data_IF_924451642492
#
_entry.id   IF_924451642492
#
_cell.length_a   1.000
_cell.length_b   1.000
_cell.length_c   1.000
_cell.angle_alpha   90.00
_cell.angle_beta   90.00
_cell.angle_gamma   90.00
#
_symmetry.space_group_name_H-M   'P 1'
#
loop_
_entity.id
_entity.type
_entity.pdbx_description
1 polymer ?
#
# COMPACT_ATOMS: atom_id res chain seq x y z
N UNK A 1 -17.54 19.17 65.96
CA UNK A 1 -16.64 20.24 66.19
C UNK A 1 -15.44 19.51 66.25
N UNK A 2 -14.57 19.82 64.91
CA UNK A 2 -12.74 19.21 64.99
C UNK A 2 -12.40 20.42 66.05
N UNK A 3 -11.06 19.69 66.35
CA UNK A 3 -10.28 20.04 67.25
C UNK A 3 -9.35 21.32 66.57
N UNK A 4 -9.65 22.47 66.92
CA UNK A 4 -8.25 23.58 66.40
C UNK A 4 -6.97 22.93 66.92
N UNK A 5 -6.79 22.40 66.08
CA UNK A 5 -4.68 22.06 66.14
C UNK A 5 -3.79 23.05 66.11
N UNK A 6 -3.42 23.80 66.81
CA UNK A 6 -2.48 25.28 66.04
C UNK A 6 -0.96 24.77 65.72
N UNK A 7 -0.91 23.12 65.75
CA UNK A 7 0.34 22.50 65.12
C UNK A 7 0.09 21.90 63.97
N UNK A 8 -1.06 21.58 63.86
CA UNK A 8 -1.33 21.26 62.15
C UNK A 8 -2.90 21.69 61.66
N UNK A 9 -2.58 22.95 60.48
CA UNK A 9 -3.88 22.80 59.87
C UNK A 9 -4.54 21.82 58.66
N UNK A 10 -5.00 20.88 59.17
CA UNK A 10 -5.86 19.85 58.52
C UNK A 10 -6.41 20.84 57.59
N UNK A 11 -7.75 21.56 57.55
CA UNK A 11 -8.13 22.32 56.58
C UNK A 11 -7.05 23.56 55.73
N UNK A 12 -6.32 23.73 55.44
CA UNK A 12 -5.10 24.15 54.70
C UNK A 12 -4.18 22.61 54.22
N UNK A 13 -3.95 21.79 54.61
CA UNK A 13 -3.44 20.67 54.08
C UNK A 13 -4.27 20.11 53.25
N UNK A 14 -5.94 20.03 53.32
CA UNK A 14 -6.79 19.20 52.59
C UNK A 14 -7.13 20.49 51.53
N UNK A 15 -7.49 21.24 51.32
CA UNK A 15 -6.84 22.66 50.46
C UNK A 15 -5.81 22.57 49.64
N UNK A 16 -4.56 21.92 49.99
CA UNK A 16 -3.36 22.19 49.07
C UNK A 16 -3.52 20.81 48.19
N UNK A 17 -3.63 19.26 48.99
CA UNK A 17 -3.81 18.53 47.92
C UNK A 17 -4.86 18.61 47.59
N UNK A 18 -6.47 19.14 47.44
CA UNK A 18 -7.21 19.19 46.28
C UNK A 18 -6.66 20.07 45.27
N UNK A 19 -6.17 21.19 45.77
CA UNK A 19 -5.31 22.45 44.15
C UNK A 19 -3.85 21.18 43.75
N UNK A 20 -3.60 20.65 44.41
CA UNK A 20 -2.73 19.74 43.37
C UNK A 20 -3.09 18.93 42.74
N UNK A 21 -4.42 18.11 43.09
CA UNK A 21 -5.22 17.12 42.19
C UNK A 21 -5.66 17.79 40.77
N UNK A 22 -6.18 18.98 41.51
CA UNK A 22 -6.63 19.69 39.91
C UNK A 22 -5.85 20.38 39.22
N UNK A 23 -4.51 21.12 39.76
CA UNK A 23 -3.29 21.13 39.03
C UNK A 23 -2.73 20.43 37.92
N UNK A 24 -2.68 18.45 38.28
CA UNK A 24 -2.84 17.76 37.19
C UNK A 24 -3.41 17.33 36.67
N UNK A 25 -5.19 17.34 36.72
CA UNK A 25 -5.97 17.32 35.80
C UNK A 25 -6.07 18.21 35.25
N UNK A 26 -5.86 19.37 35.32
CA UNK A 26 -5.64 20.72 34.75
C UNK A 26 -4.86 20.61 33.78
N UNK A 27 -3.62 20.24 34.12
CA UNK A 27 -2.41 19.48 32.69
C UNK A 27 -2.71 18.82 31.56
N UNK A 28 -3.53 17.77 32.12
CA UNK A 28 -3.78 16.54 31.23
C UNK A 28 -4.61 16.84 29.95
N UNK A 29 -5.77 17.81 30.81
CA UNK A 29 -6.65 18.57 30.48
C UNK A 29 -6.47 19.35 28.68
N UNK A 30 -5.72 20.56 29.31
CA UNK A 30 -4.80 20.90 28.44
C UNK A 30 -3.79 20.05 27.49
N UNK A 31 -3.15 19.29 27.90
CA UNK A 31 -3.08 18.26 27.54
C UNK A 31 -3.36 17.83 26.01
N UNK A 32 -4.92 17.10 26.46
CA UNK A 32 -5.71 16.35 25.62
C UNK A 32 -6.18 17.59 24.78
N UNK A 33 -6.27 18.79 24.82
CA UNK A 33 -6.96 20.09 24.25
C UNK A 33 -5.76 20.31 22.73
N UNK A 34 -4.62 20.13 23.48
CA UNK A 34 -3.16 20.41 22.77
C UNK A 34 -3.16 19.46 21.90
N UNK A 35 -3.06 18.38 21.94
CA UNK A 35 -3.05 17.05 21.05
C UNK A 35 -4.30 17.20 20.22
N UNK A 36 -5.66 17.50 20.75
CA UNK A 36 -6.84 16.95 20.15
C UNK A 36 -7.01 15.27 20.58
N UNK A 37 -5.89 14.53 20.93
CA UNK A 37 -6.48 12.73 21.66
C UNK A 37 -6.43 13.36 23.51
N UNK A 38 -7.63 12.77 23.74
CA UNK A 38 -7.80 11.97 24.69
C UNK A 38 -7.00 10.60 25.81
N UNK A 39 -6.05 10.25 24.62
CA UNK A 39 -5.29 9.10 25.79
C UNK A 39 -3.97 9.44 24.65
N UNK A 40 -2.89 10.12 25.71
CA UNK A 40 -1.58 11.05 25.09
C UNK A 40 -0.52 10.27 25.49
N UNK A 41 -0.88 8.97 27.01
CA UNK A 41 0.00 8.34 27.40
C UNK A 41 -0.63 6.95 27.86
N UNK A 42 0.47 5.88 27.93
CA UNK A 42 -0.09 4.68 28.97
C UNK A 42 -0.75 4.76 29.96
N UNK A 43 -0.50 5.79 30.68
CA UNK A 43 -0.97 5.89 32.28
C UNK A 43 -2.49 6.23 31.58
N UNK A 44 -3.43 7.31 30.65
CA UNK A 44 -4.57 7.36 30.50
C UNK A 44 -5.45 6.19 29.84
N UNK A 45 -4.82 5.45 29.01
CA UNK A 45 -5.60 4.06 28.95
C UNK A 45 -4.41 3.04 28.31
N UNK A 46 -3.90 2.02 28.50
CA UNK A 46 -2.97 1.08 28.21
C UNK A 46 -4.03 0.15 27.35
N UNK A 47 -4.90 -0.19 27.42
CA UNK A 47 -5.83 -1.16 26.76
C UNK A 47 -5.96 0.09 25.35
N UNK A 48 -6.68 1.09 25.36
CA UNK A 48 -6.95 1.19 23.94
C UNK A 48 -5.65 2.26 23.85
N UNK A 49 -4.67 2.43 23.68
CA UNK A 49 -3.78 3.07 23.82
C UNK A 49 -3.24 1.70 22.77
N UNK A 50 -2.74 0.25 23.55
CA UNK A 50 -2.07 -0.85 22.59
C UNK A 50 -3.30 -1.05 21.12
N UNK A 51 -4.52 -0.77 21.80
CA UNK A 51 -5.49 -1.26 20.23
C UNK A 51 -5.76 -0.42 19.56
N UNK A 52 -5.28 1.18 19.67
CA UNK A 52 -4.72 2.21 18.91
C UNK A 52 -3.61 1.93 18.02
N UNK A 53 -2.72 1.72 18.68
CA UNK A 53 -1.50 1.66 17.88
C UNK A 53 -1.35 0.44 17.03
N UNK A 54 -1.85 -0.84 17.39
CA UNK A 54 -2.22 -1.69 16.47
C UNK A 54 -3.06 -1.86 15.38
N UNK A 55 -4.11 -0.44 15.39
CA UNK A 55 -4.90 -0.43 13.98
C UNK A 55 -3.80 0.83 13.07
N UNK A 56 -2.93 1.53 13.80
CA UNK A 56 -1.68 2.25 13.03
C UNK A 56 -1.06 1.95 12.84
N UNK A 57 -0.52 0.72 13.31
CA UNK A 57 -0.08 -0.14 12.11
C UNK A 57 -0.12 -0.82 10.89
N UNK A 58 -1.50 -1.62 11.05
CA UNK A 58 -2.44 -1.83 10.30
C UNK A 58 -2.64 -1.34 8.72
N UNK A 59 -3.17 0.11 9.52
CA UNK A 59 -2.98 1.54 8.35
C UNK A 59 -1.52 1.76 7.85
N UNK A 60 -0.72 1.62 8.50
CA UNK A 60 0.46 1.90 7.60
C UNK A 60 1.13 1.10 6.79
N UNK A 61 0.72 -0.43 7.24
CA UNK A 61 1.16 -1.91 6.31
C UNK A 61 -0.10 -1.95 5.04
N UNK A 62 -1.01 -1.68 5.52
CA UNK A 62 -2.22 -1.10 4.70
C UNK A 62 -1.53 -0.23 3.51
N UNK A 63 -1.48 1.41 3.80
CA UNK A 63 -0.75 2.07 2.61
C UNK A 63 0.09 1.94 1.82
N UNK A 64 1.23 0.83 2.53
CA UNK A 64 2.25 0.60 2.35
C UNK A 64 1.76 -0.75 0.93
N UNK A 65 0.78 -1.46 1.35
CA UNK A 65 0.40 -2.36 0.52
C UNK A 65 -0.45 -2.06 -0.69
N UNK A 66 -1.55 -0.69 -0.72
CA UNK A 66 -1.71 0.34 -1.91
C UNK A 66 -0.60 0.48 -2.93
N UNK A 67 0.53 1.07 -2.23
CA UNK A 67 1.89 1.95 -2.36
C UNK A 67 2.30 0.20 -3.78
N UNK A 68 2.64 -0.39 -3.33
CA UNK A 68 3.01 -1.60 -3.90
C UNK A 68 1.90 -2.53 -5.14
N UNK A 69 0.89 -2.33 -4.57
CA UNK A 69 -0.43 -3.07 -5.40
C UNK A 69 0.04 -1.43 -7.25
N UNK A 70 -0.09 -0.40 -6.79
CA UNK A 70 0.13 0.58 -7.68
C UNK A 70 1.44 0.43 -8.51
N UNK A 71 2.51 0.37 -7.53
CA UNK A 71 3.93 -0.63 -8.72
C UNK A 71 3.72 -1.28 -9.15
N UNK A 72 3.00 -2.36 -9.01
CA UNK A 72 2.53 -3.95 -9.68
C UNK A 72 1.55 -3.39 -10.72
N UNK A 73 0.79 -2.71 -10.85
CA UNK A 73 -0.20 -1.86 -11.94
C UNK A 73 1.09 -1.63 -12.82
N UNK A 74 1.86 -0.27 -12.49
CA UNK A 74 2.86 0.09 -13.02
C UNK A 74 3.94 -0.41 -14.13
N UNK A 75 4.26 -1.66 -13.38
CA UNK A 75 4.64 -2.83 -13.96
C UNK A 75 4.28 -3.50 -15.38
N UNK A 76 2.99 -3.54 -15.01
CA UNK A 76 2.13 -4.33 -15.65
C UNK A 76 1.90 -3.35 -16.90
N UNK A 77 1.94 -2.19 -16.82
CA UNK A 77 1.14 -1.71 -18.40
C UNK A 77 2.69 -1.49 -18.54
N UNK A 78 4.05 -1.46 -18.46
CA UNK A 78 5.28 -1.67 -19.28
C UNK A 78 5.10 -3.06 -19.77
N UNK A 79 4.74 -3.72 -19.38
CA UNK A 79 5.17 -5.35 -19.95
C UNK A 79 3.84 -5.11 -21.08
N UNK A 80 2.60 -4.79 -20.92
CA UNK A 80 1.43 -4.91 -21.70
C UNK A 80 1.90 -3.91 -23.01
N UNK A 81 2.71 -2.93 -23.00
CA UNK A 81 3.16 -1.86 -23.73
C UNK A 81 4.26 -2.78 -24.60
N UNK A 82 5.12 -3.90 -24.03
CA UNK A 82 6.06 -4.25 -24.81
C UNK A 82 5.47 -5.20 -25.95
N UNK A 83 4.68 -6.37 -25.00
CA UNK A 83 3.81 -7.22 -26.23
C UNK A 83 3.12 -6.86 -26.68
N UNK A 84 2.07 -5.73 -26.56
CA UNK A 84 2.04 -4.67 -27.63
C UNK A 84 2.79 -4.01 -28.95
N UNK A 85 3.86 -4.12 -28.58
CA UNK A 85 5.00 -4.07 -29.98
C UNK A 85 5.66 -5.66 -30.71
N UNK A 86 5.97 -6.41 -29.70
CA UNK A 86 5.80 -7.58 -30.17
C UNK A 86 4.63 -8.09 -31.04
N UNK A 87 3.06 -7.65 -30.73
CA UNK A 87 1.76 -8.27 -31.50
C UNK A 87 2.14 -7.66 -33.12
N UNK A 88 2.88 -5.80 -32.94
CA UNK A 88 2.95 -5.39 -34.21
C UNK A 88 4.16 -6.20 -35.02
N UNK A 89 5.34 -6.37 -34.53
CA UNK A 89 6.26 -7.52 -35.33
C UNK A 89 5.40 -8.63 -35.91
N UNK A 90 4.57 -9.56 -35.01
CA UNK A 90 4.15 -10.55 -35.79
C UNK A 90 3.41 -9.90 -36.84
N UNK A 91 2.65 -9.34 -36.71
CA UNK A 91 1.91 -8.97 -37.76
C UNK A 91 2.46 -8.78 -38.91
N UNK A 92 3.87 -7.57 -38.47
CA UNK A 92 4.69 -7.93 -39.90
C UNK A 92 4.68 -8.91 -40.51
N UNK A 93 5.30 -9.97 -39.84
CA UNK A 93 5.88 -11.26 -40.55
C UNK A 93 4.45 -12.13 -40.50
N UNK A 94 3.37 -12.17 -40.36
CA UNK A 94 2.48 -12.54 -41.20
C UNK A 94 2.18 -12.13 -42.59
N UNK A 95 2.77 -10.71 -42.54
CA UNK A 95 2.65 -10.23 -44.38
C UNK A 95 3.97 -10.88 -44.65
N UNK A 96 4.93 -10.58 -44.28
CA UNK A 96 5.74 -11.63 -45.00
C UNK A 96 5.94 -13.04 -45.25
N UNK A 97 5.33 -13.43 -44.17
CA UNK A 97 5.39 -15.05 -44.76
C UNK A 97 4.28 -15.46 -45.45
N UNK A 98 3.26 -14.45 -45.72
CA UNK A 98 1.93 -14.67 -46.58
C UNK A 98 2.41 -14.42 -47.87
N UNK A 99 3.60 -13.22 -48.22
CA UNK A 99 4.17 -12.75 -49.14
C UNK A 99 5.41 -14.16 -50.40
N UNK A 100 5.76 -14.65 -48.76
CA UNK A 100 6.65 -16.05 -49.26
C UNK A 100 5.51 -17.04 -49.71
N UNK A 101 4.84 -17.10 -49.02
CA UNK A 101 3.82 -18.48 -49.41
C UNK A 101 3.43 -18.15 -50.87
N UNK A 102 3.57 -16.97 -51.36
CA UNK A 102 2.81 -17.32 -52.93
C UNK A 102 3.66 -17.98 -53.62
N UNK A 103 3.00 -18.63 -54.60
CA UNK A 103 3.80 -18.92 -55.69
C UNK A 103 4.28 -17.95 -56.71
N UNK A 104 4.21 -16.65 -56.55
CA UNK A 104 4.56 -16.18 -57.36
C UNK A 104 5.63 -15.29 -57.56
N UNK A 105 6.24 -15.70 -56.16
CA UNK A 105 7.59 -15.39 -55.55
C UNK A 105 9.02 -16.21 -55.98
N UNK A 106 9.56 -15.43 -56.39
CA UNK A 106 10.74 -16.19 -56.71
C UNK A 106 11.56 -16.46 -55.46
N UNK A 107 12.49 -17.83 -55.69
CA UNK A 107 13.53 -17.76 -54.01
C UNK A 107 14.28 -16.55 -53.81
N UNK A 108 15.06 -15.64 -54.90
CA UNK A 108 15.86 -14.64 -54.73
C UNK A 108 14.83 -13.76 -53.44
N UNK A 109 13.51 -14.03 -53.90
CA UNK A 109 13.24 -12.24 -53.34
C UNK A 109 12.36 -13.36 -51.63
N UNK A 110 12.30 -14.79 -52.14
CA UNK A 110 11.72 -15.33 -50.25
C UNK A 110 13.27 -15.24 -49.88
N UNK A 111 14.77 -14.88 -49.53
CA UNK A 111 15.63 -14.92 -49.33
C UNK A 111 15.53 -13.67 -48.93
N UNK A 112 15.13 -12.53 -49.56
CA UNK A 112 15.30 -11.43 -48.81
C UNK A 112 13.92 -10.76 -48.05
N UNK A 113 13.04 -11.85 -47.71
CA UNK A 113 11.69 -11.86 -47.22
C UNK A 113 12.26 -12.44 -45.77
N UNK A 114 13.37 -13.50 -45.79
CA UNK A 114 13.62 -14.38 -45.23
C UNK A 114 14.67 -13.36 -43.59
N UNK A 115 15.78 -12.81 -44.71
CA UNK A 115 16.25 -11.56 -43.94
C UNK A 115 15.40 -10.89 -42.96
N UNK A 116 14.39 -10.10 -43.69
CA UNK A 116 13.10 -9.38 -42.89
C UNK A 116 12.93 -9.96 -41.75
N UNK A 117 12.25 -11.15 -41.93
CA UNK A 117 12.01 -12.11 -41.05
C UNK A 117 12.67 -12.72 -39.65
N UNK A 118 13.74 -12.45 -40.02
CA UNK A 118 15.42 -12.91 -39.55
C UNK A 118 15.47 -11.55 -38.09
N UNK A 119 15.34 -10.59 -38.52
CA UNK A 119 15.56 -9.05 -38.29
C UNK A 119 14.33 -8.94 -37.30
N UNK A 120 13.27 -9.29 -37.61
CA UNK A 120 11.78 -9.12 -36.48
C UNK A 120 12.21 -10.26 -35.42
N UNK A 121 12.34 -11.55 -35.38
CA UNK A 121 12.67 -12.44 -34.34
C UNK A 121 14.06 -11.79 -33.48
N UNK A 122 14.82 -11.44 -33.86
CA UNK A 122 16.14 -10.72 -33.24
C UNK A 122 14.96 -9.29 -32.61
N UNK A 123 14.18 -8.56 -33.27
CA UNK A 123 13.78 -7.24 -32.35
C UNK A 123 12.83 -8.13 -31.24
N UNK A 124 12.12 -8.78 -31.47
CA UNK A 124 11.20 -9.38 -30.78
C UNK A 124 12.18 -10.36 -29.36
N UNK A 125 12.70 -10.87 -29.66
CA UNK A 125 14.18 -11.44 -28.57
C UNK A 125 15.06 -10.06 -27.99
N UNK A 126 14.88 -9.00 -28.54
CA UNK A 126 15.30 -7.48 -28.23
C UNK A 126 14.49 -7.07 -27.06
N UNK A 127 13.70 -6.85 -27.32
CA UNK A 127 12.30 -6.23 -26.01
C UNK A 127 12.07 -7.13 -25.46
N UNK A 128 11.47 -8.65 -25.54
CA UNK A 128 11.66 -9.29 -24.41
C UNK A 128 13.00 -9.13 -23.09
N UNK A 129 14.28 -9.15 -23.81
CA UNK A 129 15.27 -9.50 -23.01
C UNK A 129 15.33 -7.85 -22.58
N UNK A 130 15.32 -6.63 -23.08
CA UNK A 130 15.77 -5.00 -22.54
C UNK A 130 14.47 -4.62 -21.89
N UNK A 131 12.83 -4.96 -21.58
CA UNK A 131 12.22 -4.46 -21.05
C UNK A 131 12.54 -4.98 -19.42
N UNK A 132 12.51 -3.80 -18.94
CA UNK A 132 12.75 -3.54 -17.38
C UNK A 132 11.66 -2.50 -16.56
N UNK A 133 11.94 -3.22 -15.27
CA UNK A 133 11.31 -2.14 -14.79
C UNK A 133 12.00 -1.96 -13.48
N UNK A 134 12.40 -0.44 -12.73
CA UNK A 134 13.43 0.00 -12.14
C UNK A 134 14.53 -1.13 -12.26
N UNK A 135 14.99 -1.17 -12.82
CA UNK A 135 16.35 -1.87 -13.10
C UNK A 135 15.89 -3.72 -13.30
N UNK A 136 15.00 -4.37 -13.18
CA UNK A 136 14.30 -5.76 -12.91
C UNK A 136 14.16 -5.95 -14.57
N UNK A 137 14.79 -7.31 -14.58
CA UNK A 137 14.18 -7.54 -16.14
C UNK A 137 12.41 -8.03 -15.90
N UNK A 138 11.05 -7.76 -16.95
CA UNK A 138 9.99 -7.97 -16.37
C UNK A 138 10.37 -9.07 -17.27
N UNK A 139 10.16 -9.63 -18.54
CA UNK A 139 10.56 -10.79 -19.23
C UNK A 139 11.91 -12.38 -19.12
N UNK A 140 11.15 -13.22 -18.49
CA UNK A 140 12.58 -14.08 -18.46
C UNK A 140 11.64 -15.57 -17.82
N UNK A 141 12.88 -16.74 -17.98
CA UNK A 141 12.63 -17.67 -16.92
C UNK A 141 12.37 -17.84 -16.23
N UNK A 142 10.54 -18.23 -15.94
CA UNK A 142 9.84 -18.55 -14.61
C UNK A 142 9.99 -17.29 -14.24
N UNK A 143 9.60 -15.82 -15.04
CA UNK A 143 9.20 -14.84 -14.09
C UNK A 143 7.83 -14.48 -13.79
N UNK A 144 7.66 -14.19 -13.08
CA UNK A 144 6.49 -14.35 -11.95
C UNK A 144 6.22 -12.73 -11.17
N UNK A 145 5.32 -12.10 -11.06
CA UNK A 145 5.72 -10.98 -9.98
C UNK A 145 4.58 -11.42 -8.87
N UNK A 146 5.31 -11.05 -8.10
CA UNK A 146 4.45 -11.34 -6.78
C UNK A 146 4.14 -10.22 -5.90
N UNK A 147 2.93 -9.26 -5.80
CA UNK A 147 2.63 -8.37 -5.34
C UNK A 147 2.02 -8.33 -3.75
N UNK A 148 2.84 -8.53 -2.75
CA UNK A 148 2.35 -8.23 -1.19
C UNK A 148 1.58 -7.40 -1.50
N UNK A 149 0.77 -7.93 -0.51
CA UNK A 149 -0.60 -6.84 0.07
C UNK A 149 -1.28 -7.57 1.20
N UNK A 150 -1.00 -7.30 2.19
CA UNK A 150 -1.17 -7.63 4.06
C UNK A 150 -1.51 -6.49 4.77
N UNK A 151 -2.07 -6.98 5.29
CA UNK A 151 -2.53 -5.69 6.22
C UNK A 151 -1.74 -5.70 8.00
N UNK A 152 -0.27 -6.91 7.78
CA UNK A 152 0.09 -7.45 8.77
C UNK A 152 -0.67 -8.09 10.13
N UNK A 153 -1.85 -8.19 9.70
CA UNK A 153 -2.24 -9.18 10.91
C UNK A 153 -2.25 -10.84 10.15
N UNK A 154 -2.30 -11.42 11.17
CA UNK A 154 -1.97 -13.17 11.23
C UNK A 154 -3.20 -14.00 10.44
N UNK A 155 -3.86 -13.24 10.06
CA UNK A 155 -5.17 -13.73 8.85
C UNK A 155 -4.46 -14.10 7.54
N UNK A 156 -3.14 -14.13 6.99
CA UNK A 156 -2.74 -14.72 5.73
C UNK A 156 -2.00 -13.84 4.88
N UNK A 157 -1.42 -13.93 4.69
CA UNK A 157 -0.16 -12.77 2.95
C UNK A 157 -1.65 -13.28 1.86
N UNK A 158 -2.30 -12.09 1.70
CA UNK A 158 -2.32 -11.55 -0.08
C UNK A 158 -1.49 -11.45 -0.62
N UNK A 159 -1.33 -12.28 -1.47
CA UNK A 159 -0.30 -11.66 -3.08
C UNK A 159 -0.90 -11.81 -4.45
N UNK A 160 -0.92 -11.45 -4.62
CA UNK A 160 -1.29 -11.83 -6.28
C UNK A 160 -0.36 -11.97 -7.04
N UNK A 161 0.02 -13.03 -7.25
CA UNK A 161 0.85 -13.56 -8.73
C UNK A 161 0.67 -13.35 -9.64
N UNK A 162 1.05 -12.43 -10.60
CA UNK A 162 0.82 -12.65 -12.14
C UNK A 162 2.35 -13.74 -12.83
N UNK A 163 2.42 -14.35 -13.86
CA UNK A 163 3.19 -14.95 -14.47
C UNK A 163 3.33 -14.59 -15.79
N UNK A 164 4.47 -13.98 -15.73
CA UNK A 164 4.72 -13.03 -17.10
C UNK A 164 5.50 -13.90 -18.28
N UNK A 165 6.17 -14.77 -18.10
CA UNK A 165 7.05 -16.07 -18.45
C UNK A 165 8.01 -15.39 -19.39
N UNK A 166 9.06 -15.84 -20.19
CA UNK A 166 9.36 -15.97 -21.10
C UNK A 166 9.18 -14.89 -22.45
N UNK A 167 9.66 -13.78 -22.47
CA UNK A 167 9.35 -13.55 -24.11
C UNK A 167 10.33 -13.20 -24.92
N UNK A 168 11.30 -14.56 -25.73
CA UNK A 168 11.86 -14.09 -27.15
C UNK A 168 11.59 -14.97 -28.17
N UNK A 169 11.59 -14.89 -29.48
CA UNK A 169 11.10 -15.80 -30.28
C UNK A 169 11.29 -17.41 -30.21
N UNK A 170 12.22 -18.03 -29.83
CA UNK A 170 12.00 -19.59 -28.97
C UNK A 170 10.56 -19.59 -27.93
N UNK A 171 10.23 -18.77 -27.62
CA UNK A 171 9.34 -18.63 -25.97
C UNK A 171 8.31 -17.17 -26.29
N UNK A 172 7.48 -17.58 -26.81
CA UNK A 172 6.52 -16.62 -26.91
C UNK A 172 5.19 -16.54 -26.26
N UNK A 173 5.02 -16.04 -24.98
CA UNK A 173 3.90 -16.15 -24.39
C UNK A 173 3.75 -17.18 -23.41
N UNK A 174 4.35 -18.09 -23.11
CA UNK A 174 4.90 -19.06 -22.36
C UNK A 174 4.58 -18.69 -20.33
N UNK A 175 3.23 -18.90 -20.57
CA UNK A 175 3.24 -18.96 -18.65
C UNK A 175 3.52 -19.93 -17.77
N UNK A 176 3.94 -19.86 -17.00
CA UNK A 176 4.38 -20.71 -15.91
C UNK A 176 2.84 -22.20 -15.94
N UNK A 177 3.39 -23.31 -17.00
CA UNK A 177 2.53 -24.23 -16.24
C UNK A 177 2.00 -24.64 -17.91
N UNK A 178 2.39 -23.76 -18.73
CA UNK A 178 2.12 -24.11 -20.51
C UNK A 178 3.50 -25.04 -20.94
N UNK A 179 3.48 -26.44 -21.20
CA UNK A 179 4.34 -27.17 -21.33
C UNK A 179 5.12 -27.81 -23.12
N UNK A 180 4.36 -26.80 -23.76
CA UNK A 180 5.01 -26.28 -25.13
C UNK A 180 4.76 -24.75 -25.71
N UNK A 181 6.50 -24.44 -25.41
CA UNK A 181 6.60 -23.02 -25.94
C UNK A 181 5.98 -22.89 -27.29
N UNK A 182 5.24 -21.99 -27.58
CA UNK A 182 5.11 -21.59 -28.76
C UNK A 182 6.75 -20.60 -29.80
N UNK A 183 7.40 -21.34 -30.52
CA UNK A 183 8.64 -20.77 -30.91
C UNK A 183 8.36 -20.44 -32.43
N UNK A 184 9.22 -19.23 -33.13
CA UNK A 184 9.08 -18.88 -33.97
C UNK A 184 10.47 -18.72 -34.48
N UNK A 185 11.47 -19.40 -33.77
CA UNK A 185 13.21 -19.59 -33.80
C UNK A 185 13.76 -20.35 -34.70
N UNK A 186 12.83 -21.14 -35.45
CA UNK A 186 13.33 -22.33 -36.53
C UNK A 186 12.49 -22.09 -37.79
N UNK A 187 11.40 -20.92 -38.01
CA UNK A 187 10.10 -20.40 -38.88
C UNK A 187 11.41 -20.15 -39.95
N UNK A 188 11.61 -20.86 -40.93
CA UNK A 188 11.95 -20.30 -42.09
C UNK A 188 10.85 -19.81 -43.46
N UNK A 189 11.32 -18.88 -44.90
CA UNK A 189 10.07 -18.15 -45.42
C UNK A 189 11.01 -18.37 -47.11
N UNK A 190 11.82 -19.24 -46.79
CA UNK A 190 12.88 -19.69 -48.11
C UNK A 190 11.79 -20.51 -48.95
N UNK A 191 11.06 -21.26 -48.64
CA UNK A 191 9.95 -22.38 -49.36
C UNK A 191 8.88 -21.78 -49.14
N UNK A 192 7.78 -21.84 -50.21
CA UNK A 192 6.23 -21.41 -49.93
C UNK A 192 5.93 -22.31 -49.01
N UNK A 193 5.96 -23.67 -48.68
CA UNK A 193 5.67 -24.03 -48.08
C UNK A 193 6.44 -24.45 -46.37
N UNK A 194 7.65 -23.94 -46.22
CA UNK A 194 8.02 -23.21 -44.85
C UNK A 194 7.26 -22.31 -44.53
N UNK A 195 7.18 -21.11 -45.29
CA UNK A 195 6.36 -20.44 -45.49
C UNK A 195 4.39 -20.01 -44.94
N UNK A 196 4.04 -21.43 -45.35
CA UNK A 196 2.78 -21.88 -44.51
C UNK A 196 2.97 -22.13 -43.57
N UNK A 197 3.89 -23.25 -42.98
CA UNK A 197 4.29 -23.76 -41.90
C UNK A 197 4.76 -22.51 -40.51
N UNK A 198 5.62 -21.43 -41.00
CA UNK A 198 5.83 -20.12 -40.22
C UNK A 198 4.57 -19.42 -40.02
N UNK A 199 3.39 -19.38 -40.83
CA UNK A 199 2.31 -18.60 -40.89
C UNK A 199 1.46 -19.31 -39.53
N UNK A 200 1.48 -20.82 -39.76
CA UNK A 200 0.61 -21.22 -38.65
C UNK A 200 1.28 -20.90 -36.90
N UNK A 201 2.68 -21.08 -36.86
CA UNK A 201 3.61 -20.93 -35.88
C UNK A 201 3.49 -19.42 -35.19
N UNK A 202 3.49 -18.00 -35.88
CA UNK A 202 3.04 -16.88 -35.82
C UNK A 202 1.54 -16.63 -35.57
N UNK A 203 0.45 -17.19 -35.79
CA UNK A 203 -0.40 -17.07 -35.24
C UNK A 203 -0.95 -17.92 -34.25
N UNK A 204 0.04 -18.87 -33.92
CA UNK A 204 0.19 -19.26 -32.76
C UNK A 204 0.36 -18.48 -31.49
N UNK A 205 1.80 -18.12 -31.86
CA UNK A 205 2.28 -16.71 -31.31
C UNK A 205 1.30 -16.10 -30.76
N UNK A 206 0.74 -15.15 -31.94
CA UNK A 206 0.04 -13.58 -31.62
C UNK A 206 -1.22 -14.24 -30.58
N UNK A 207 -2.31 -15.40 -30.80
CA UNK A 207 -2.23 -16.05 -29.55
C UNK A 207 -2.28 -16.12 -28.29
N UNK A 208 -0.84 -16.45 -28.47
CA UNK A 208 0.25 -17.32 -26.87
C UNK A 208 -0.21 -15.22 -26.08
N UNK A 209 0.45 -14.64 -27.05
CA UNK A 209 0.81 -12.88 -26.56
C UNK A 209 -0.72 -12.88 -26.20
N UNK A 210 -1.63 -12.84 -26.90
CA UNK A 210 -3.01 -12.01 -26.87
C UNK A 210 -3.58 -12.59 -25.61
N UNK A 211 -3.46 -14.04 -25.29
CA UNK A 211 -3.43 -14.38 -23.73
C UNK A 211 -2.70 -13.74 -22.41
N UNK A 212 -1.83 -13.67 -22.81
CA UNK A 212 -0.73 -12.99 -22.09
C UNK A 212 -1.23 -12.12 -21.97
N UNK A 213 -1.65 -11.00 -22.22
CA UNK A 213 -2.07 -9.56 -22.40
C UNK A 213 -3.35 -9.72 -21.56
N UNK A 214 -4.27 -10.57 -22.05
CA UNK A 214 -5.51 -10.81 -20.98
C UNK A 214 -5.16 -11.39 -20.07
N UNK A 215 -4.36 -11.67 -19.40
CA UNK A 215 -3.89 -12.36 -18.10
C UNK A 215 -3.48 -11.07 -17.10
N UNK A 216 -2.41 -10.30 -17.94
CA UNK A 216 -2.15 -9.12 -17.40
C UNK A 216 -2.83 -8.07 -17.26
N UNK A 217 -4.26 -7.44 -17.73
CA UNK A 217 -5.12 -7.11 -18.18
C UNK A 217 -6.12 -7.85 -16.75
N UNK A 218 -6.49 -8.85 -16.67
CA UNK A 218 -7.19 -9.61 -15.28
C UNK A 218 -6.47 -9.24 -14.27
N UNK A 219 -5.34 -9.33 -14.44
CA UNK A 219 -4.39 -9.25 -13.03
C UNK A 219 -4.11 -7.27 -12.40
N UNK A 220 -4.24 -6.83 -13.19
CA UNK A 220 -4.26 -5.19 -13.27
C UNK A 220 -6.01 -4.84 -12.54
N UNK A 221 -7.16 -5.07 -13.29
CA UNK A 221 -8.13 -5.24 -12.69
C UNK A 221 -8.42 -5.97 -11.11
N UNK A 222 -7.91 -6.96 -10.84
CA UNK A 222 -8.13 -7.60 -9.66
C UNK A 222 -7.08 -6.80 -8.75
N UNK A 223 -5.70 -6.31 -8.92
CA UNK A 223 -4.91 -5.20 -8.15
C UNK A 223 -5.67 -3.66 -7.93
N UNK A 224 -5.96 -3.92 -8.83
CA UNK A 224 -7.26 -2.18 -8.70
C UNK A 224 -8.43 -2.68 -7.81
N UNK A 225 -9.27 -3.39 -7.55
CA UNK A 225 -10.19 -3.90 -7.02
C UNK A 225 -9.66 -3.77 -5.56
N UNK A 226 -8.33 -4.33 -5.54
CA UNK A 226 -7.68 -4.94 -4.05
C UNK A 226 -7.30 -3.32 -3.55
N UNK A 227 -6.74 -2.93 -4.10
CA UNK A 227 -6.41 -0.92 -3.86
C UNK A 227 -7.57 -0.38 -2.90
N UNK A 228 -8.93 -0.35 -3.98
CA UNK A 228 -10.00 0.22 -3.84
C UNK A 228 -10.97 -0.93 -2.54
N UNK A 229 -10.32 -1.95 -1.68
CA UNK A 229 -10.50 -2.66 -0.80
C UNK A 229 -9.78 -2.19 0.11
N UNK A 230 -8.38 -1.99 0.18
CA UNK A 230 -7.54 -1.58 1.54
C UNK A 230 -7.69 0.12 1.65
N UNK A 231 -8.42 0.81 0.51
CA UNK A 231 -8.91 1.93 0.65
C UNK A 231 -9.82 2.15 1.62
N UNK A 232 -10.62 1.33 1.52
CA UNK A 232 -12.09 1.35 2.56
C UNK A 232 -11.74 0.97 4.01
N UNK A 233 -10.81 0.08 3.75
CA UNK A 233 -10.33 -0.80 5.33
C UNK A 233 -9.71 0.14 6.09
N UNK A 234 -8.52 0.73 4.87
CA UNK A 234 -7.81 2.06 5.41
C UNK A 234 -8.96 3.70 6.30
N UNK A 235 -9.48 3.63 5.65
CA UNK A 235 -10.43 4.73 5.94
C UNK A 235 -11.52 4.33 7.17
N UNK A 236 -11.84 2.94 7.20
CA UNK A 236 -12.98 2.18 8.40
C UNK A 236 -11.18 2.50 9.57
N UNK A 237 -10.51 1.70 9.49
CA UNK A 237 -9.64 1.76 10.21
C UNK A 237 -8.91 2.86 10.69
N UNK A 238 -8.78 4.23 10.12
CA UNK A 238 -8.52 5.48 10.94
C UNK A 238 -9.76 5.91 11.55
N UNK A 239 -11.12 5.68 10.95
CA UNK A 239 -12.13 6.04 12.02
C UNK A 239 -12.30 5.31 13.25
N UNK A 240 -11.88 4.06 13.34
CA UNK A 240 -12.09 3.37 14.41
C UNK A 240 -11.09 3.80 15.47
N UNK A 241 -9.83 4.15 14.61
CA UNK A 241 -8.56 4.59 15.57
C UNK A 241 -9.28 5.98 16.25
N UNK A 242 -9.34 7.17 15.74
CA UNK A 242 -9.70 8.51 15.89
C UNK A 242 -11.17 8.04 17.03
N UNK A 243 -12.23 6.97 17.00
CA UNK A 243 -12.85 6.77 18.40
C UNK A 243 -12.36 6.45 19.44
N UNK A 244 -11.24 5.92 19.42
CA UNK A 244 -10.54 5.57 20.42
C UNK A 244 -9.80 6.67 21.05
N UNK A 245 -8.90 7.42 20.64
CA UNK A 245 -7.63 8.33 20.56
C UNK A 245 -8.31 9.74 20.33
N UNK A 246 -9.66 9.59 19.54
CA UNK A 246 -9.93 11.71 20.11
C UNK A 246 -10.67 11.84 20.81
N UNK A 247 -10.16 13.05 21.25
CA UNK A 247 -10.52 14.26 22.55
C UNK A 247 -12.11 14.42 21.92
N UNK A 248 -13.01 14.99 22.96
CA UNK A 248 -14.17 15.08 22.45
C UNK A 248 -14.08 16.93 22.82
N UNK A 249 -13.23 17.98 22.12
CA UNK A 249 -13.37 19.23 22.11
C UNK A 249 -13.98 19.90 23.18
N UNK A 250 -15.17 19.62 23.14
CA UNK A 250 -16.23 20.20 23.85
C UNK A 250 -16.09 20.04 25.06
N UNK A 251 -16.08 18.55 25.31
CA UNK A 251 -15.97 18.13 27.19
C UNK A 251 -14.88 18.70 27.77
N UNK A 252 -13.60 18.34 26.66
CA UNK A 252 -12.46 19.08 27.17
C UNK A 252 -12.37 20.58 27.69
N UNK A 253 -13.16 20.90 27.26
CA UNK A 253 -13.30 23.01 26.75
C UNK A 253 -13.97 23.28 28.31
N UNK A 254 -15.19 22.74 28.12
CA UNK A 254 -16.02 22.65 29.86
C UNK A 254 -15.26 21.93 30.83
N UNK A 255 -14.42 21.07 31.14
CA UNK A 255 -13.58 20.51 32.25
C UNK A 255 -12.30 21.33 32.16
N UNK A 256 -11.99 22.67 31.71
CA UNK A 256 -10.80 23.26 31.49
C UNK A 256 -11.41 24.30 32.12
N UNK A 257 -12.42 24.69 31.62
CA UNK A 257 -13.54 26.28 32.44
C UNK A 257 -13.21 25.49 33.61
N UNK A 258 -14.10 24.46 33.95
CA UNK A 258 -13.68 24.40 35.38
C UNK A 258 -12.86 23.83 36.31
N UNK A 259 -12.09 23.40 35.98
CA UNK A 259 -10.47 23.56 36.44
C UNK A 259 -9.84 24.78 37.12
N UNK A 260 -10.24 25.64 36.29
CA UNK A 260 -9.24 26.83 36.08
C UNK A 260 -9.99 27.54 37.24
N UNK A 261 -11.56 27.57 37.36
CA UNK A 261 -12.30 27.60 38.36
C UNK A 261 -12.06 27.00 39.71
N UNK A 262 -11.66 25.81 39.70
CA UNK A 262 -11.31 25.35 41.07
C UNK A 262 -10.34 25.37 41.70
N UNK A 263 -9.26 25.60 40.64
CA UNK A 263 -7.92 26.37 40.71
C UNK A 263 -7.62 27.74 41.46
N UNK A 264 -8.79 28.75 40.84
CA UNK A 264 -8.61 29.58 41.70
C UNK A 264 -9.35 30.07 42.96
N UNK A 265 -10.95 29.30 43.40
CA UNK A 265 -11.36 29.04 44.65
C UNK A 265 -10.51 27.68 45.48
N UNK A 266 -9.80 27.17 44.95
CA UNK A 266 -8.92 26.09 46.20
C UNK A 266 -7.62 27.11 46.45
N UNK A 267 -7.32 28.34 45.48
CA UNK A 267 -6.59 29.51 46.59
C UNK A 267 -7.06 30.19 47.66
N UNK A 268 -8.02 30.57 46.96
CA UNK A 268 -9.00 31.17 47.63
C UNK A 268 -9.71 30.38 48.68
N UNK A 269 -9.84 30.11 49.26
CA UNK A 269 -9.69 28.43 50.32
C UNK A 269 -8.63 28.56 51.17
N UNK A 270 -6.99 28.29 50.15
CA UNK A 270 -6.32 27.94 51.08
C UNK A 270 -6.20 29.50 51.80
N UNK A 271 -6.01 30.46 50.94
CA UNK A 271 -5.67 31.63 51.61
C UNK A 271 -6.66 32.09 53.05
N UNK A 272 -7.40 31.70 53.09
CA UNK A 272 -9.29 31.61 53.86
C UNK A 272 -8.76 31.08 55.11
N UNK A 273 -8.21 29.55 55.14
CA UNK A 273 -7.52 28.37 55.90
C UNK A 273 -6.29 29.30 57.03
N UNK A 274 -5.62 30.26 55.87
CA UNK A 274 -4.25 30.52 56.61
C UNK A 274 -4.50 31.39 57.48
N UNK A 275 -5.66 32.41 56.78
CA UNK A 275 -6.02 33.40 57.88
C UNK A 275 -6.70 33.20 59.15
N UNK A 276 -7.60 31.75 58.91
CA UNK A 276 -8.01 31.39 60.37
C UNK A 276 -7.10 31.75 61.32
N UNK A 277 -6.35 30.35 60.84
CA UNK A 277 -5.03 29.85 61.98
C UNK A 277 -3.99 31.36 62.30
N UNK A 278 -3.99 32.04 61.63
CA UNK A 278 -3.78 33.32 61.90
C UNK A 278 -4.26 34.38 62.91
N UNK A 279 -5.81 34.15 63.03
CA UNK A 279 -6.88 34.73 64.32
C UNK A 279 -6.27 34.24 65.06
N UNK A 280 -6.16 33.11 65.02
CA UNK A 280 -6.56 31.84 66.24
C UNK A 280 -5.29 32.38 67.39
N UNK A 281 -4.11 32.11 66.72
CA UNK A 281 -2.48 32.51 67.07
C UNK A 281 -2.56 34.00 67.73
N UNK A 282 -3.42 35.12 66.92
CA UNK A 282 -3.58 36.57 67.49
C UNK A 282 -4.25 36.45 69.01
N UNK A 283 -5.04 35.76 69.08
CA UNK A 283 -5.77 35.44 70.22
C UNK A 283 -5.58 34.41 71.27
N UNK A 284 -4.36 34.05 71.44
CA UNK A 284 -3.58 33.55 72.28
C UNK A 284 -2.59 33.86 72.77
N UNK A 285 -2.10 35.66 72.26
CA UNK A 285 -1.65 36.23 72.68
C UNK A 285 -2.04 37.49 73.09
#
# INVERSE_FOLDING_TARGET
MGALTVLNNIAALEAQNSLSTNQMSLNSTLQALSTGQRINSGADDPAGLAIANGLQANVTALTQSVQNATDGVGMLQVADGALSQITSLLNSAVSLATESASGTVSNSQRTALQAEFASIQTEITSIGQNTTYNGQAIFGSGASLSIYMSDSSSQGTSTVTVSLGQVDDAHLGTTSGSTTPVSIASNDLTTASDAQAALTNINAAIQSIASLRGSIGASSNQLSAATNVMNNQISNLTSAENNIMAANMGTETANLSQESILQQTGIAALQQASQMQQSVLKLLQ
#
